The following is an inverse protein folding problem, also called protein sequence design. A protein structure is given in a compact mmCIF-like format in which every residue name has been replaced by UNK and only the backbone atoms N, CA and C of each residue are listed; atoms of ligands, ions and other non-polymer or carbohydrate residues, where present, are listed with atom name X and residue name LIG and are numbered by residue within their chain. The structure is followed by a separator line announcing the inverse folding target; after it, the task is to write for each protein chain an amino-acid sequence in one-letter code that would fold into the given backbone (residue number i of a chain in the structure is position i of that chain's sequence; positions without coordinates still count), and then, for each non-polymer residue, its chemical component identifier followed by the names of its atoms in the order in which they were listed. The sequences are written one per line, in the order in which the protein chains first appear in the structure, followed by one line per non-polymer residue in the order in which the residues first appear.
data_IF_817946149720
#
_entry.id   IF_817946149720
#
_cell.length_a   1.000
_cell.length_b   1.000
_cell.length_c   1.000
_cell.angle_alpha   90.00
_cell.angle_beta   90.00
_cell.angle_gamma   90.00
#
_symmetry.space_group_name_H-M   'P 1'
#
loop_
_entity.id
_entity.type
_entity.pdbx_description
1 polymer ?
#
# COMPACT_ATOMS: atom_id res chain seq x y z
N UNK A 1 -28.85 -0.67 67.51
CA UNK A 1 -28.50 -0.17 66.43
C UNK A 1 -29.74 0.53 65.78
N UNK A 2 -29.64 1.49 65.60
CA UNK A 2 -30.91 2.40 64.40
C UNK A 2 -30.30 1.97 63.14
N UNK A 3 -31.41 2.07 62.60
CA UNK A 3 -31.55 1.84 60.57
C UNK A 3 -30.86 2.84 59.90
N UNK A 4 -30.54 3.73 60.28
CA UNK A 4 -29.73 5.21 60.37
C UNK A 4 -28.60 5.07 60.32
N UNK A 5 -27.67 4.49 61.81
CA UNK A 5 -26.79 4.09 61.93
C UNK A 5 -26.13 3.53 61.27
N UNK A 6 -26.98 2.27 61.02
CA UNK A 6 -26.65 0.86 59.54
C UNK A 6 -25.86 1.64 58.21
N UNK A 7 -27.10 2.72 57.59
CA UNK A 7 -27.18 3.30 56.46
C UNK A 7 -25.87 3.95 56.19
N UNK A 8 -25.23 4.54 57.45
CA UNK A 8 -23.89 5.38 57.55
C UNK A 8 -22.81 4.73 57.62
N UNK A 9 -22.55 3.10 58.23
CA UNK A 9 -21.93 2.31 57.82
C UNK A 9 -21.37 1.83 56.69
N UNK A 10 -22.51 1.61 56.18
CA UNK A 10 -22.65 1.32 54.40
C UNK A 10 -21.68 2.08 53.74
N UNK A 11 -21.79 3.29 53.82
CA UNK A 11 -21.48 4.51 53.26
C UNK A 11 -20.44 4.53 53.36
N UNK A 12 -19.86 5.08 54.59
CA UNK A 12 -18.27 4.80 54.76
C UNK A 12 -17.38 3.86 54.27
N UNK A 13 -17.93 2.43 54.59
CA UNK A 13 -17.20 1.52 53.84
C UNK A 13 -17.08 1.45 52.66
N UNK A 14 -17.80 1.60 51.73
CA UNK A 14 -17.98 2.33 50.02
C UNK A 14 -16.64 3.36 49.66
N UNK A 15 -16.37 4.26 50.76
CA UNK A 15 -15.84 5.09 50.27
C UNK A 15 -14.44 4.82 50.77
N UNK A 16 -13.78 3.80 51.50
CA UNK A 16 -12.58 3.48 52.24
C UNK A 16 -12.33 1.98 51.65
N UNK A 17 -13.38 1.65 50.35
CA UNK A 17 -12.68 0.62 49.66
C UNK A 17 -11.29 1.33 48.97
N UNK A 18 -10.01 0.51 48.64
CA UNK A 18 -9.31 1.40 47.22
C UNK A 18 -9.86 0.71 45.84
N UNK A 19 -10.02 1.96 45.47
CA UNK A 19 -10.92 1.87 44.19
C UNK A 19 -9.80 1.09 43.34
N UNK A 20 -9.87 -0.03 43.13
CA UNK A 20 -8.75 -1.01 42.20
C UNK A 20 -9.44 -0.20 40.94
N UNK A 21 -8.66 0.30 40.12
CA UNK A 21 -8.56 0.40 39.33
C UNK A 21 -8.73 -0.47 38.54
N UNK A 22 -9.91 -1.37 38.18
CA UNK A 22 -10.17 -2.61 36.93
C UNK A 22 -9.64 -1.86 36.09
N UNK A 23 -8.65 -1.88 35.34
CA UNK A 23 -7.90 -1.70 34.05
C UNK A 23 -8.90 -2.81 33.54
N UNK A 24 -9.97 -2.45 32.69
CA UNK A 24 -10.37 -3.19 31.55
C UNK A 24 -9.72 -3.02 30.94
N UNK A 25 -8.84 -3.94 30.53
CA UNK A 25 -7.96 -4.31 29.14
C UNK A 25 -8.81 -4.61 28.32
N UNK A 26 -9.65 -3.31 27.83
CA UNK A 26 -9.97 -3.31 26.40
C UNK A 26 -8.47 -4.18 25.79
N UNK A 27 -9.19 -5.26 25.64
CA UNK A 27 -8.91 -5.75 24.08
C UNK A 27 -9.56 -4.77 23.07
N UNK A 28 -8.88 -3.81 22.83
CA UNK A 28 -9.24 -2.84 21.33
C UNK A 28 -9.18 -4.46 20.57
N UNK A 29 -10.41 -4.54 19.87
CA UNK A 29 -10.81 -5.09 18.92
C UNK A 29 -9.98 -4.11 17.58
N UNK A 30 -8.63 -4.40 17.81
CA UNK A 30 -8.60 -4.10 16.28
C UNK A 30 -9.18 -4.56 15.61
N UNK A 31 -9.73 -4.19 15.02
CA UNK A 31 -11.07 -4.02 13.99
C UNK A 31 -9.47 -3.79 12.88
N UNK A 32 -8.70 -4.33 12.49
CA UNK A 32 -7.75 -4.03 11.74
C UNK A 32 -7.90 -3.78 10.46
N UNK A 33 -7.88 -2.27 10.58
CA UNK A 33 -7.72 -1.85 9.02
C UNK A 33 -6.66 -3.35 7.70
N UNK A 34 -7.28 -4.06 7.71
CA UNK A 34 -6.57 -4.81 7.07
C UNK A 34 -6.17 -4.31 6.13
N UNK A 35 -5.05 -3.60 6.20
CA UNK A 35 -4.86 -2.07 4.75
C UNK A 35 -4.62 -3.60 3.86
N UNK A 36 -5.46 -3.08 2.49
CA UNK A 36 -5.31 -3.85 1.15
C UNK A 36 -3.94 -4.39 1.28
N UNK A 37 -3.61 -5.50 1.67
CA UNK A 37 -2.69 -6.37 0.81
C UNK A 37 -2.87 -6.95 -0.40
N UNK A 38 -2.16 -5.88 -1.24
CA UNK A 38 -1.61 -6.16 -2.61
C UNK A 38 -0.70 -7.01 -2.78
N UNK A 39 -0.91 -7.81 -3.76
CA UNK A 39 0.51 -8.82 -4.42
C UNK A 39 0.79 -8.66 -6.05
N UNK A 40 1.56 -7.58 -6.01
CA UNK A 40 1.60 -7.07 -7.29
C UNK A 40 2.64 -7.72 -7.85
N UNK A 41 3.20 -8.71 -7.53
CA UNK A 41 4.50 -9.48 -8.45
C UNK A 41 3.90 -10.18 -9.20
N UNK A 42 4.52 -10.14 -10.26
CA UNK A 42 4.54 -10.94 -11.70
C UNK A 42 4.46 -9.99 -13.31
N UNK A 43 3.65 -10.45 -14.15
CA UNK A 43 3.67 -10.03 -15.57
C UNK A 43 2.82 -9.16 -15.51
N UNK A 44 3.03 -7.79 -16.47
CA UNK A 44 2.18 -7.25 -16.93
C UNK A 44 1.93 -6.55 -18.36
N UNK A 45 0.94 -6.29 -18.71
CA UNK A 45 1.06 -5.69 -20.10
C UNK A 45 0.35 -4.37 -20.26
N UNK A 46 1.02 -3.20 -20.87
CA UNK A 46 1.10 -1.83 -21.14
C UNK A 46 1.80 -0.73 -21.72
N UNK A 47 1.48 -0.12 -22.21
CA UNK A 47 2.12 0.44 -23.03
C UNK A 47 2.76 0.08 -24.85
N UNK A 48 1.64 -1.30 -25.02
CA UNK A 48 2.92 -1.84 -26.06
C UNK A 48 3.81 -3.07 -25.95
N UNK A 49 3.68 -3.22 -24.59
CA UNK A 49 5.26 -4.15 -24.10
C UNK A 49 4.82 -4.98 -23.06
N UNK A 50 5.95 -5.56 -22.09
CA UNK A 50 5.74 -5.98 -20.97
C UNK A 50 6.21 -5.52 -19.96
N UNK A 51 5.73 -5.80 -18.72
CA UNK A 51 6.28 -5.31 -17.55
C UNK A 51 6.65 -6.18 -16.36
N UNK A 52 8.03 -6.49 -15.75
CA UNK A 52 8.10 -7.83 -14.80
C UNK A 52 8.09 -6.93 -13.36
N UNK A 53 6.99 -7.21 -12.49
CA UNK A 53 6.76 -6.27 -11.39
C UNK A 53 7.52 -7.18 -10.35
N UNK A 54 8.21 -6.56 -9.64
CA UNK A 54 8.44 -7.37 -8.22
C UNK A 54 7.88 -6.37 -6.86
N UNK A 55 7.35 -7.00 -6.30
CA UNK A 55 7.35 -6.28 -4.70
C UNK A 55 7.80 -6.91 -3.67
N UNK A 56 8.37 -5.97 -2.64
CA UNK A 56 9.11 -5.97 -1.41
C UNK A 56 8.33 -5.54 -0.52
N UNK A 57 7.66 -6.15 0.02
CA UNK A 57 6.37 -5.00 1.42
C UNK A 57 6.14 -4.07 0.91
N UNK A 58 6.49 -2.39 1.07
CA UNK A 58 5.81 -1.57 0.28
C UNK A 58 6.91 -0.67 -0.78
N UNK A 59 7.93 -1.40 -0.72
CA UNK A 59 8.83 -1.04 -2.40
C UNK A 59 7.99 -2.02 -3.61
N UNK A 60 8.02 -1.44 -4.47
CA UNK A 60 7.62 -2.14 -6.39
C UNK A 60 9.18 -1.99 -7.05
N UNK A 61 9.36 -2.61 -7.66
CA UNK A 61 10.52 -2.56 -8.70
C UNK A 61 9.68 -3.46 -9.89
N UNK A 62 10.32 -2.60 -11.05
CA UNK A 62 10.02 -3.17 -12.32
C UNK A 62 10.96 -2.82 -13.56
N UNK A 63 11.12 -4.18 -14.69
CA UNK A 63 11.26 -4.00 -15.86
C UNK A 63 10.42 -4.29 -16.90
N UNK A 64 10.79 -3.37 -17.78
CA UNK A 64 9.44 -2.59 -19.19
C UNK A 64 10.23 -3.02 -20.38
N UNK A 65 9.85 -3.65 -21.11
CA UNK A 65 10.52 -3.35 -22.53
C UNK A 65 9.28 -4.24 -23.42
N UNK A 66 9.66 -3.41 -24.60
CA UNK A 66 8.38 -3.60 -26.01
C UNK A 66 8.30 -4.78 -26.48
N UNK A 67 9.33 -5.50 -26.29
CA UNK A 67 10.38 -6.59 -27.52
C UNK A 67 11.39 -6.85 -26.76
N UNK A 68 11.55 -8.45 -26.55
CA UNK A 68 12.26 -9.24 -26.18
C UNK A 68 13.91 -9.10 -26.63
N UNK A 69 14.30 -8.71 -28.17
CA UNK A 69 15.08 -9.01 -28.64
C UNK A 69 15.72 -7.69 -29.24
N UNK A 70 14.71 -6.31 -30.12
CA UNK A 70 15.27 -5.79 -30.35
C UNK A 70 14.12 -4.48 -30.14
N UNK A 71 13.85 -4.17 -28.65
CA UNK A 71 13.04 -2.68 -28.35
C UNK A 71 13.01 -1.82 -29.04
N UNK A 72 12.32 -0.92 -29.03
CA UNK A 72 12.20 0.77 -29.29
C UNK A 72 12.62 1.34 -27.95
N UNK A 73 12.28 0.83 -27.01
CA UNK A 73 11.89 1.08 -25.20
C UNK A 73 12.11 -0.36 -24.94
N UNK A 74 12.73 0.69 -23.55
CA UNK A 74 12.87 -0.44 -22.51
C UNK A 74 13.45 0.68 -21.25
N UNK A 75 12.61 0.18 -20.21
CA UNK A 75 13.01 0.65 -18.70
C UNK A 75 12.30 -0.53 -17.29
N UNK A 76 13.66 0.83 -16.39
CA UNK A 76 13.31 0.47 -15.11
C UNK A 76 12.90 1.06 -14.09
N UNK A 77 12.01 0.75 -13.25
CA UNK A 77 11.37 1.46 -12.37
C UNK A 77 11.46 1.19 -10.96
N UNK A 78 11.61 2.18 -9.37
CA UNK A 78 11.60 1.90 -8.11
C UNK A 78 11.10 2.73 -7.76
N UNK A 79 10.15 2.45 -6.17
CA UNK A 79 9.34 3.06 -5.67
C UNK A 79 8.72 2.61 -4.28
N UNK A 80 7.55 3.63 -3.90
CA UNK A 80 7.16 2.99 -2.89
C UNK A 80 5.40 3.04 -2.70
N UNK A 81 4.81 2.04 -2.44
CA UNK A 81 3.71 1.62 -2.23
C UNK A 81 3.28 2.02 -0.87
N UNK A 82 1.49 2.98 -1.21
CA UNK A 82 1.22 3.61 0.00
C UNK A 82 -0.11 3.39 0.06
N UNK A 83 -0.85 2.49 0.81
CA UNK A 83 -2.44 2.02 0.60
C UNK A 83 -2.62 1.73 -0.68
N UNK A 84 -3.51 2.17 -1.84
CA UNK A 84 -3.61 1.65 -3.02
C UNK A 84 -2.50 2.97 -3.85
N UNK A 85 -2.36 3.52 -3.45
CA UNK A 85 -1.22 4.25 -4.55
C UNK A 85 0.57 4.08 -4.36
N UNK A 86 1.09 4.14 -5.68
CA UNK A 86 1.94 3.48 -6.15
C UNK A 86 2.84 4.77 -6.75
N UNK A 87 3.56 5.26 -6.07
CA UNK A 87 5.13 6.39 -6.44
C UNK A 87 6.50 5.84 -6.71
N UNK A 88 6.71 6.04 -7.97
CA UNK A 88 8.09 5.61 -8.86
C UNK A 88 8.42 6.62 -9.38
N UNK A 89 10.16 6.50 -9.62
CA UNK A 89 10.89 6.58 -10.82
C UNK A 89 11.15 5.60 -11.75
N UNK A 90 11.16 5.69 -13.29
CA UNK A 90 11.59 5.42 -14.05
C UNK A 90 12.55 5.91 -15.01
N UNK A 91 13.02 5.15 -15.54
CA UNK A 91 14.33 5.60 -16.83
C UNK A 91 14.85 4.50 -17.78
N UNK A 92 14.69 4.75 -19.16
CA UNK A 92 14.85 3.77 -20.00
C UNK A 92 16.15 3.35 -19.64
N UNK A 93 16.90 2.20 -20.55
CA UNK A 93 17.97 1.68 -20.40
C UNK A 93 18.31 1.72 -21.24
N UNK A 94 19.37 1.17 -22.09
CA UNK A 94 19.93 1.12 -23.50
C UNK A 94 20.36 -0.48 -24.25
N UNK A 95 19.14 -0.95 -23.50
CA UNK A 95 18.99 -2.05 -24.45
C UNK A 95 17.59 -1.42 -25.77
N UNK A 96 17.25 -0.70 -25.36
CA UNK A 96 16.20 0.42 -26.57
C UNK A 96 17.11 1.24 -26.82
N UNK A 97 16.20 2.32 -27.72
CA UNK A 97 16.88 3.65 -28.34
C UNK A 97 16.67 4.56 -27.52
N UNK A 98 15.17 4.40 -26.70
CA UNK A 98 14.68 5.63 -26.04
C UNK A 98 15.59 5.68 -24.65
N UNK A 99 15.93 7.42 -24.18
CA UNK A 99 16.46 7.52 -23.43
C UNK A 99 15.76 8.29 -22.46
N UNK A 100 14.47 8.49 -22.22
CA UNK A 100 13.82 9.18 -21.45
C UNK A 100 13.86 8.61 -19.59
N UNK A 101 13.12 9.69 -19.03
CA UNK A 101 13.05 9.15 -17.53
C UNK A 101 11.92 10.46 -17.05
N UNK A 102 11.72 9.69 -15.45
CA UNK A 102 10.31 10.65 -14.96
C UNK A 102 10.09 9.94 -13.86
N UNK A 103 8.54 10.14 -13.70
CA UNK A 103 7.77 9.81 -12.43
C UNK A 103 6.74 9.45 -12.93
N UNK A 104 6.14 8.47 -11.75
CA UNK A 104 4.83 7.66 -12.05
C UNK A 104 4.07 7.95 -11.02
N UNK A 105 2.50 8.14 -10.77
CA UNK A 105 1.43 7.98 -9.98
C UNK A 105 0.89 7.12 -10.08
N UNK A 106 0.63 6.06 -9.80
CA UNK A 106 -0.18 4.74 -9.82
C UNK A 106 -1.06 4.26 -9.35
N UNK A 107 -2.26 4.05 -9.51
CA UNK A 107 -3.39 3.52 -8.46
C UNK A 107 -3.33 2.07 -8.56
N UNK A 108 -3.63 1.34 -7.79
CA UNK A 108 -4.34 -0.16 -7.66
C UNK A 108 -5.16 0.08 -7.22
N UNK A 109 -6.21 -0.76 -8.46
CA UNK A 109 -7.59 -0.70 -8.63
C UNK A 109 -7.86 -2.17 -8.34
N UNK A 110 -6.85 -3.49 -8.50
CA UNK A 110 -7.09 -4.60 -8.07
C UNK A 110 -5.83 -5.25 -8.31
N UNK A 111 -5.01 -6.30 -7.94
CA UNK A 111 -3.75 -7.36 -7.87
C UNK A 111 -3.38 -7.40 -9.24
N UNK A 112 -4.58 -7.11 -10.39
CA UNK A 112 -4.51 -7.43 -11.57
C UNK A 112 -4.73 -5.84 -12.45
N UNK A 113 -4.72 -5.00 -12.04
CA UNK A 113 -4.98 -3.69 -12.58
C UNK A 113 -4.83 -2.80 -11.74
N UNK A 114 -3.43 -1.77 -12.68
CA UNK A 114 -2.86 -0.71 -12.42
C UNK A 114 -3.57 0.39 -13.35
N UNK A 115 -3.58 1.48 -12.94
CA UNK A 115 -4.33 2.80 -13.63
C UNK A 115 -3.01 3.68 -13.32
N UNK A 116 -2.89 4.73 -14.49
CA UNK A 116 -1.80 5.63 -14.37
C UNK A 116 -2.78 7.02 -14.02
N UNK A 117 -2.45 8.04 -13.14
CA UNK A 117 -2.91 9.01 -13.08
C UNK A 117 -2.09 10.21 -13.42
N UNK A 118 -0.81 10.16 -12.85
CA UNK A 118 0.04 11.32 -13.36
C UNK A 118 1.03 10.61 -13.79
N UNK A 119 1.58 11.60 -14.23
CA UNK A 119 3.16 11.58 -15.07
C UNK A 119 4.08 12.28 -15.02
N UNK A 120 5.24 12.41 -15.12
CA UNK A 120 6.51 13.77 -15.29
C UNK A 120 7.14 13.04 -16.49
N UNK A 121 7.84 13.64 -16.96
CA UNK A 121 8.83 13.42 -18.18
C UNK A 121 8.17 13.36 -19.72
N UNK A 122 8.64 13.15 -20.52
CA UNK A 122 8.53 12.58 -21.99
C UNK A 122 6.96 11.86 -21.58
N UNK A 123 6.26 11.25 -22.68
CA UNK A 123 4.72 10.65 -22.59
C UNK A 123 4.94 9.36 -22.26
N UNK A 124 4.68 8.52 -21.68
CA UNK A 124 4.85 7.29 -21.00
C UNK A 124 4.41 5.93 -21.45
N UNK A 125 3.30 6.36 -22.76
CA UNK A 125 2.55 6.08 -23.67
C UNK A 125 1.65 4.56 -23.04
N UNK A 126 1.03 4.70 -22.03
CA UNK A 126 0.28 4.20 -21.51
C UNK A 126 -0.79 4.44 -20.02
N UNK A 127 -2.16 4.33 -20.28
CA UNK A 127 -3.31 4.57 -19.14
C UNK A 127 -3.06 3.42 -18.28
N UNK A 128 -2.95 2.30 -18.32
CA UNK A 128 -2.83 1.03 -17.42
C UNK A 128 -1.82 0.14 -17.66
N UNK A 129 -1.95 -0.76 -16.27
CA UNK A 129 -1.37 -2.21 -16.86
C UNK A 129 -2.19 -2.74 -16.32
N UNK A 130 -2.01 -4.23 -17.23
CA UNK A 130 -2.86 -5.20 -16.93
C UNK A 130 -2.19 -6.83 -16.54
N UNK A 131 -2.34 -7.61 -15.61
CA UNK A 131 -1.82 -8.90 -15.18
C UNK A 131 -1.84 -9.36 -16.96
N UNK A 132 -1.10 -9.84 -17.14
CA UNK A 132 -1.10 -11.54 -17.78
C UNK A 132 -0.45 -12.84 -17.17
N UNK A 133 -0.86 -13.92 -17.77
CA UNK A 133 -0.56 -14.98 -17.40
C UNK A 133 0.79 -15.64 -16.73
#
# INVERSE_FOLDING_TARGET
MKLIDLFVICILVLILMPVTSFSQDEKSIKILDKELEYNLNGVFSGAGGKYYLRQLGDEVLWYGEEDAVSPTWSNVAHGIIKGNIIKVKWADVPKGEIMQSGSLVIRIDSNDELVLLEQTGEFFATDAWTRIP
#
